data_IF_870974144087
#
_entry.id   IF_870974144087
#
_cell.length_a   1.000
_cell.length_b   1.000
_cell.length_c   1.000
_cell.angle_alpha   90.00
_cell.angle_beta   90.00
_cell.angle_gamma   90.00
#
_symmetry.space_group_name_H-M   'P 1'
#
loop_
_entity.id
_entity.type
_entity.pdbx_description
1 polymer ?
#
# COMPACT_ATOMS: atom_id res chain seq x y z
N UNK A 1 -16.81 -20.12 8.20
CA UNK A 1 -16.21 -19.36 9.63
C UNK A 1 -15.10 -19.42 9.58
N UNK A 2 -14.24 -19.16 8.22
CA UNK A 2 -13.16 -19.06 7.97
C UNK A 2 -12.85 -17.42 7.98
N UNK A 3 -14.03 -16.75 7.18
CA UNK A 3 -13.64 -15.22 7.01
C UNK A 3 -13.72 -14.48 8.51
N UNK A 4 -13.96 -15.00 9.08
CA UNK A 4 -13.77 -14.07 10.68
C UNK A 4 -12.49 -14.54 10.97
N UNK A 5 -11.86 -15.30 10.79
CA UNK A 5 -10.18 -15.46 11.21
C UNK A 5 -9.19 -14.36 10.63
N UNK A 6 -9.78 -14.06 9.29
CA UNK A 6 -8.48 -12.94 8.39
C UNK A 6 -8.84 -12.04 8.71
N UNK A 7 -10.14 -11.37 9.12
CA UNK A 7 -10.61 -10.21 9.89
C UNK A 7 -9.65 -9.65 11.15
N UNK A 8 -9.89 -10.62 11.94
CA UNK A 8 -9.49 -10.90 13.33
C UNK A 8 -7.76 -10.54 13.12
N UNK A 9 -7.67 -11.59 12.53
CA UNK A 9 -5.79 -11.12 12.29
C UNK A 9 -5.47 -9.64 11.49
N UNK A 10 -5.78 -9.21 10.21
CA UNK A 10 -5.66 -7.68 10.26
C UNK A 10 -6.12 -6.81 11.07
N UNK A 11 -7.05 -6.65 12.07
CA UNK A 11 -7.42 -5.66 12.88
C UNK A 11 -6.25 -5.62 13.66
N UNK A 12 -5.92 -7.26 14.43
CA UNK A 12 -4.65 -7.30 15.55
C UNK A 12 -3.37 -6.71 14.94
N UNK A 13 -3.18 -6.93 13.73
CA UNK A 13 -1.79 -6.37 13.49
C UNK A 13 -1.92 -4.82 12.94
N UNK A 14 -2.49 -4.03 12.49
CA UNK A 14 -2.81 -2.73 12.60
C UNK A 14 -3.11 -1.80 14.13
N UNK A 15 -3.35 -2.83 15.08
CA UNK A 15 -3.61 -2.30 16.60
C UNK A 15 -2.02 -2.27 17.21
N UNK A 16 -1.74 -3.88 17.09
CA UNK A 16 -0.53 -3.82 17.46
C UNK A 16 0.72 -2.57 17.10
N UNK A 17 0.71 -2.49 15.53
CA UNK A 17 1.42 -1.57 15.42
C UNK A 17 1.10 0.14 16.23
N UNK A 18 -0.14 0.60 16.71
CA UNK A 18 -0.95 1.44 17.58
C UNK A 18 0.29 1.37 18.72
N UNK A 19 0.05 0.01 19.21
CA UNK A 19 -0.45 0.31 20.81
C UNK A 19 1.14 0.02 21.52
N UNK A 20 2.18 0.24 20.52
CA UNK A 20 4.17 -0.01 21.45
C UNK A 20 4.38 1.32 21.33
N UNK A 21 3.81 2.39 21.14
CA UNK A 21 4.34 3.77 21.33
C UNK A 21 3.62 4.69 22.59
N UNK A 22 4.34 4.61 23.37
CA UNK A 22 3.82 5.60 24.45
C UNK A 22 4.08 7.15 23.70
N UNK A 23 2.67 7.62 23.43
CA UNK A 23 2.30 8.78 23.36
C UNK A 23 3.22 9.96 24.03
N UNK A 24 3.83 10.98 23.66
CA UNK A 24 4.14 12.11 24.56
C UNK A 24 2.78 12.61 24.96
N UNK A 25 2.88 12.99 26.43
CA UNK A 25 1.91 13.95 27.15
C UNK A 25 1.39 15.17 26.54
N UNK A 26 0.63 15.44 25.78
CA UNK A 26 0.03 16.38 24.63
C UNK A 26 -1.09 17.14 25.31
N UNK A 27 -0.72 17.90 26.00
CA UNK A 27 -1.76 18.75 26.71
C UNK A 27 -2.68 19.43 25.86
N UNK A 28 -3.85 19.54 25.93
CA UNK A 28 -5.27 20.23 25.26
C UNK A 28 -5.03 21.63 24.72
N UNK A 29 -4.21 22.30 24.96
CA UNK A 29 -3.31 23.82 25.11
C UNK A 29 -2.82 23.41 23.89
N UNK A 30 -1.60 22.15 23.59
CA UNK A 30 -0.53 21.94 22.54
C UNK A 30 -1.40 22.14 21.12
N UNK A 31 -2.78 20.98 21.20
CA UNK A 31 -3.64 20.62 20.10
C UNK A 31 -4.34 22.15 19.91
N UNK A 32 -4.73 23.10 20.53
CA UNK A 32 -5.00 24.34 20.09
C UNK A 32 -3.76 25.06 19.75
N UNK A 33 -2.50 25.05 19.83
CA UNK A 33 -1.78 25.89 19.26
C UNK A 33 -1.81 25.40 17.34
N UNK A 34 -1.60 23.93 17.57
CA UNK A 34 -1.25 23.37 16.14
C UNK A 34 -2.72 23.65 15.87
N UNK A 35 -4.26 23.67 16.34
CA UNK A 35 -5.09 23.93 15.34
C UNK A 35 -4.56 25.49 14.97
N UNK A 36 -4.75 26.37 15.57
CA UNK A 36 -4.48 27.75 15.39
C UNK A 36 -3.28 27.83 14.43
N UNK A 37 -2.08 27.18 14.16
CA UNK A 37 -0.77 27.13 13.07
C UNK A 37 -1.68 26.69 11.79
N UNK A 38 -2.45 25.49 11.94
CA UNK A 38 -3.29 25.03 10.73
C UNK A 38 -4.02 26.16 10.35
N UNK A 39 -5.08 26.67 10.73
CA UNK A 39 -5.68 27.37 10.35
C UNK A 39 -5.32 28.63 10.00
N UNK A 40 -4.20 28.94 10.67
CA UNK A 40 -3.54 30.34 9.67
C UNK A 40 -2.48 30.36 8.48
N UNK A 41 -2.64 28.82 7.68
CA UNK A 41 -1.91 28.80 6.57
C UNK A 41 -2.64 28.98 5.82
N UNK A 42 -3.34 29.76 5.19
CA UNK A 42 -4.50 30.18 4.22
C UNK A 42 -4.02 29.45 2.44
N UNK A 43 -2.71 28.86 2.12
CA UNK A 43 -2.00 28.30 1.48
C UNK A 43 -0.95 27.64 1.73
N UNK A 44 -0.91 26.19 1.90
CA UNK A 44 0.62 25.03 2.10
C UNK A 44 0.46 24.39 2.75
N UNK A 45 0.00 23.05 2.91
CA UNK A 45 0.83 21.65 2.97
C UNK A 45 0.62 21.97 4.68
N UNK A 46 -0.63 21.51 5.32
CA UNK A 46 -1.31 21.27 6.65
C UNK A 46 -0.64 19.65 7.21
N UNK A 47 -0.06 18.86 5.91
CA UNK A 47 0.52 17.98 6.51
C UNK A 47 1.54 17.65 6.82
N UNK A 48 2.51 18.54 6.15
CA UNK A 48 4.19 19.05 5.63
C UNK A 48 4.36 19.95 7.52
N UNK A 49 3.12 20.85 8.03
CA UNK A 49 3.62 21.47 9.53
C UNK A 49 3.70 20.41 10.67
N UNK A 50 2.61 19.08 10.17
CA UNK A 50 2.66 18.42 11.61
C UNK A 50 3.71 17.45 11.72
N UNK A 51 4.47 17.05 10.18
CA UNK A 51 5.23 16.47 10.36
C UNK A 51 6.93 16.91 10.91
N UNK A 52 6.80 18.30 10.57
CA UNK A 52 8.14 18.97 11.13
C UNK A 52 8.06 19.03 12.33
N UNK A 53 6.49 19.35 13.21
CA UNK A 53 6.77 19.35 15.02
C UNK A 53 7.07 18.50 15.48
N UNK A 54 6.82 17.27 14.63
CA UNK A 54 7.34 15.81 15.44
C UNK A 54 8.66 15.28 15.59
N UNK A 55 8.67 15.94 16.64
CA UNK A 55 10.56 15.59 17.04
C UNK A 55 10.52 13.84 17.78
N UNK A 56 10.96 13.05 16.26
CA UNK A 56 10.95 12.03 16.05
C UNK A 56 12.01 11.50 14.94
N UNK A 57 13.38 11.20 15.57
CA UNK A 57 14.23 10.38 14.90
C UNK A 57 13.95 9.21 14.58
N UNK A 58 14.02 8.26 13.82
CA UNK A 58 13.80 6.61 13.11
C UNK A 58 15.31 6.39 13.91
N UNK A 59 15.08 5.08 14.62
CA UNK A 59 15.66 4.42 15.30
C UNK A 59 17.23 3.98 14.07
N UNK A 60 18.26 3.68 14.51
CA UNK A 60 19.03 3.52 13.69
C UNK A 60 19.15 2.01 12.93
N UNK A 61 18.56 1.25 13.78
CA UNK A 61 17.72 0.24 13.29
C UNK A 61 16.88 -0.02 12.36
N UNK A 62 15.92 1.18 11.81
CA UNK A 62 14.80 1.25 10.79
C UNK A 62 15.94 2.10 9.95
N UNK A 63 16.81 2.82 9.71
CA UNK A 63 17.39 3.23 8.89
C UNK A 63 18.24 2.19 7.86
N UNK A 64 17.69 2.40 6.63
CA UNK A 64 18.63 2.02 5.47
C UNK A 64 19.79 2.01 5.54
N UNK A 65 20.51 1.40 5.20
CA UNK A 65 22.03 1.60 5.24
C UNK A 65 22.32 1.88 3.72
N UNK A 66 21.43 1.23 3.16
CA UNK A 66 21.80 1.19 1.14
C UNK A 66 20.47 2.06 0.91
N UNK A 67 20.78 2.48 -0.17
CA UNK A 67 19.34 3.17 -1.35
C UNK A 67 18.13 2.08 -1.28
N UNK A 68 17.18 3.00 -1.07
CA UNK A 68 15.86 2.38 -1.43
C UNK A 68 15.68 1.58 -2.23
N UNK A 69 16.18 1.75 -3.67
CA UNK A 69 16.75 1.51 -4.66
C UNK A 69 17.63 -0.07 -4.71
N UNK A 70 18.15 -0.16 -3.78
CA UNK A 70 19.45 -1.27 -3.79
C UNK A 70 18.62 -2.10 -3.91
N UNK A 71 19.04 -3.06 -5.35
CA UNK A 71 18.45 -4.65 -5.14
C UNK A 71 18.67 -5.52 -4.03
N UNK A 72 17.31 -6.40 -4.07
CA UNK A 72 17.66 -7.63 -2.82
C UNK A 72 17.00 -8.51 -3.70
N UNK A 73 17.36 -9.56 -2.75
CA UNK A 73 16.92 -11.19 -2.98
C UNK A 73 16.02 -11.43 -1.84
N UNK A 74 15.28 -12.38 -2.10
CA UNK A 74 14.28 -12.81 -0.94
C UNK A 74 13.83 -14.47 -1.48
N UNK A 75 14.12 -15.39 -0.72
CA UNK A 75 14.08 -16.64 -0.60
C UNK A 75 12.48 -16.90 -1.17
N UNK A 76 11.54 -16.41 -1.41
CA UNK A 76 10.26 -16.53 -1.98
C UNK A 76 10.30 -15.52 -2.92
N UNK A 77 10.23 -15.34 -4.33
CA UNK A 77 9.73 -14.64 -5.26
C UNK A 77 8.69 -13.83 -4.79
N UNK A 78 8.68 -12.67 -5.19
CA UNK A 78 7.50 -11.36 -4.71
C UNK A 78 6.41 -11.20 -6.20
N UNK A 79 5.15 -11.53 -6.14
CA UNK A 79 3.90 -10.82 -6.72
C UNK A 79 3.62 -9.69 -6.21
N UNK A 80 3.71 -8.95 -7.97
CA UNK A 80 3.38 -7.37 -6.89
C UNK A 80 1.74 -7.46 -7.84
N UNK A 81 0.99 -6.36 -7.70
CA UNK A 81 -0.10 -5.84 -7.98
C UNK A 81 -0.79 -4.60 -8.14
N UNK A 82 -1.00 -4.21 -9.33
CA UNK A 82 -1.19 -3.11 -9.39
C UNK A 82 -2.64 -2.91 -10.29
N UNK A 83 -3.28 -1.87 -10.33
CA UNK A 83 -4.69 -1.51 -11.21
C UNK A 83 -3.98 -0.13 -11.73
N UNK A 84 -4.14 -0.18 -13.25
CA UNK A 84 -4.15 0.80 -14.26
C UNK A 84 -4.45 1.96 -13.51
N UNK A 85 -5.34 2.72 -13.29
CA UNK A 85 -5.53 3.88 -12.38
C UNK A 85 -5.68 3.87 -11.03
N UNK A 86 -4.65 4.04 -10.07
CA UNK A 86 -4.86 4.13 -8.78
C UNK A 86 -4.42 5.52 -8.59
N UNK A 87 -5.41 5.94 -7.72
CA UNK A 87 -4.99 8.02 -7.11
C UNK A 87 -4.01 7.27 -5.79
N UNK A 88 -3.90 6.74 -5.22
CA UNK A 88 -3.18 6.02 -3.98
C UNK A 88 -2.33 5.97 -4.14
N UNK A 89 -2.38 4.99 -5.25
CA UNK A 89 -0.82 4.07 -5.16
C UNK A 89 -0.50 3.59 -6.85
N UNK A 90 -0.08 4.62 -7.62
CA UNK A 90 0.24 4.49 -9.12
C UNK A 90 0.98 3.56 -9.17
N UNK A 91 0.86 3.05 -10.59
CA UNK A 91 1.70 2.01 -11.21
C UNK A 91 3.07 2.08 -11.02
N UNK A 92 3.32 3.33 -11.31
CA UNK A 92 5.09 3.62 -11.21
C UNK A 92 5.49 3.14 -10.05
N UNK A 93 4.88 3.37 -8.96
CA UNK A 93 5.75 2.94 -7.74
C UNK A 93 6.05 1.15 -7.33
N UNK A 94 4.67 0.38 -8.46
CA UNK A 94 4.78 -1.06 -8.21
C UNK A 94 5.96 -1.42 -8.80
N UNK A 95 5.86 -0.89 -10.27
CA UNK A 95 7.14 -1.44 -10.96
C UNK A 95 8.46 -0.46 -10.45
N UNK A 96 8.57 0.38 -9.51
CA UNK A 96 9.67 0.58 -9.07
C UNK A 96 9.94 -0.44 -8.23
N UNK A 97 9.41 -0.60 -7.44
CA UNK A 97 9.13 -1.84 -6.28
C UNK A 97 10.01 -3.21 -6.74
N UNK A 98 9.42 -3.47 -7.59
CA UNK A 98 9.40 -5.04 -8.05
C UNK A 98 10.65 -4.62 -8.81
N UNK A 99 11.08 -3.78 -9.72
CA UNK A 99 12.83 -3.81 -9.58
C UNK A 99 13.80 -3.96 -8.94
N UNK A 100 13.33 -3.53 -7.68
CA UNK A 100 14.04 -3.96 -6.50
C UNK A 100 14.14 -5.37 -6.35
N UNK A 101 13.25 -6.27 -6.47
CA UNK A 101 13.43 -6.93 -5.74
C UNK A 101 13.71 -8.41 -7.32
N UNK A 102 14.74 -9.43 -7.12
CA UNK A 102 15.61 -10.11 -8.48
C UNK A 102 14.49 -11.07 -8.14
N UNK A 103 13.69 -11.18 -9.98
CA UNK A 103 12.49 -12.51 -9.96
C UNK A 103 11.28 -12.13 -9.36
N UNK A 104 10.93 -11.18 -9.10
CA UNK A 104 9.49 -10.47 -9.22
C UNK A 104 9.07 -10.07 -9.92
N UNK A 105 7.42 -10.45 -10.34
CA UNK A 105 6.59 -9.59 -11.58
C UNK A 105 5.55 -8.92 -10.96
N UNK A 106 5.27 -8.23 -11.96
CA UNK A 106 3.92 -7.56 -11.71
C UNK A 106 2.85 -8.15 -12.41
N UNK A 107 1.31 -8.10 -11.31
CA UNK A 107 0.37 -8.41 -11.98
C UNK A 107 -0.25 -7.25 -12.61
N UNK A 108 -0.72 -6.88 -13.32
CA UNK A 108 -1.56 -5.78 -14.02
C UNK A 108 -3.49 -6.00 -14.00
N UNK A 109 -3.92 -5.14 -13.33
CA UNK A 109 -5.48 -5.37 -13.29
C UNK A 109 -6.01 -4.12 -14.39
N UNK A 110 -6.83 -4.18 -15.26
CA UNK A 110 -6.97 -2.36 -16.29
C UNK A 110 -7.98 -2.27 -16.02
N UNK A 111 -8.06 -1.51 -14.72
CA UNK A 111 -9.78 -0.69 -14.91
C UNK A 111 -8.87 0.42 -13.64
N UNK A 112 -9.84 1.31 -13.99
CA UNK A 112 -9.55 2.33 -12.51
C UNK A 112 -10.09 1.71 -10.95
N UNK A 113 -9.82 2.40 -9.93
CA UNK A 113 -9.76 1.78 -8.47
C UNK A 113 -9.44 2.57 -7.49
N UNK A 114 -9.69 1.64 -6.54
CA UNK A 114 -8.26 1.61 -5.07
C UNK A 114 -8.40 0.11 -4.84
N UNK A 115 -7.26 -0.62 -4.73
CA UNK A 115 -7.04 -1.47 -4.17
C UNK A 115 -7.56 -2.49 -5.21
N UNK A 116 -7.28 -4.02 -5.42
CA UNK A 116 -7.80 -5.09 -6.22
C UNK A 116 -9.18 -5.57 -6.02
N UNK A 117 -9.26 -5.32 -4.41
CA UNK A 117 -10.76 -6.32 -4.21
C UNK A 117 -11.90 -5.84 -4.26
N UNK A 118 -12.39 -4.30 -4.59
CA UNK A 118 -13.40 -3.84 -5.07
C UNK A 118 -13.85 -4.45 -6.48
N UNK A 119 -13.04 -5.01 -7.26
CA UNK A 119 -13.27 -5.25 -9.13
C UNK A 119 -12.57 -6.39 -8.90
N UNK A 120 -12.02 -7.45 -8.17
CA UNK A 120 -10.93 -8.31 -9.30
C UNK A 120 -11.44 -9.11 -10.04
N UNK A 121 -10.99 -9.12 -11.45
CA UNK A 121 -11.54 -10.27 -12.28
C UNK A 121 -10.67 -11.27 -11.82
N UNK A 122 -11.27 -12.31 -12.50
CA UNK A 122 -11.35 -13.95 -12.72
C UNK A 122 -10.11 -13.86 -12.66
N UNK A 123 -9.39 -13.71 -14.11
CA UNK A 123 -8.10 -13.77 -14.39
C UNK A 123 -7.03 -13.57 -13.20
N UNK A 124 -7.52 -12.20 -12.44
CA UNK A 124 -6.50 -11.79 -11.60
C UNK A 124 -6.42 -12.88 -10.06
N UNK A 125 -7.63 -13.22 -9.71
CA UNK A 125 -7.75 -14.42 -8.70
C UNK A 125 -7.35 -15.04 -8.96
N UNK A 126 -7.19 -15.82 -10.78
CA UNK A 126 -6.94 -17.34 -10.84
C UNK A 126 -5.35 -17.42 -10.21
N UNK A 127 -4.76 -16.33 -10.95
CA UNK A 127 -3.01 -15.89 -11.13
C UNK A 127 -2.79 -15.45 -9.45
N UNK A 128 -3.41 -14.73 -8.59
CA UNK A 128 -3.37 -15.03 -7.21
C UNK A 128 -3.40 -16.04 -6.58
N UNK A 129 -4.06 -17.05 -6.92
CA UNK A 129 -4.51 -18.66 -6.31
C UNK A 129 -3.26 -18.78 -6.70
N UNK A 130 -2.92 -19.36 -7.81
CA UNK A 130 -1.87 -20.10 -8.36
C UNK A 130 -0.42 -19.55 -7.74
N UNK A 131 -0.20 -18.03 -7.32
CA UNK A 131 1.10 -18.08 -6.92
C UNK A 131 1.04 -18.10 -5.23
N UNK A 132 -0.26 -18.23 -4.24
CA UNK A 132 -0.20 -18.12 -2.98
C UNK A 132 -0.41 -19.79 -2.43
N UNK A 133 -0.65 -20.81 -3.73
CA UNK A 133 -0.29 -22.20 -3.62
C UNK A 133 0.61 -23.01 -4.24
N UNK A 134 1.04 -22.22 -5.01
CA UNK A 134 2.15 -23.01 -6.00
C UNK A 134 3.51 -22.28 -6.18
N UNK A 135 3.56 -20.94 -5.48
CA UNK A 135 4.43 -19.84 -6.12
C UNK A 135 4.65 -19.69 -7.56
N UNK A 136 3.50 -20.27 -8.17
CA UNK A 136 3.80 -19.91 -9.50
C UNK A 136 3.30 -18.55 -10.29
N UNK A 137 4.40 -17.89 -10.32
CA UNK A 137 4.12 -16.50 -11.03
C UNK A 137 3.62 -16.45 -12.40
N UNK A 138 2.66 -15.30 -12.44
CA UNK A 138 2.58 -14.98 -13.94
C UNK A 138 3.47 -13.94 -14.91
N UNK A 139 3.81 -14.90 -16.53
CA UNK A 139 4.38 -13.84 -17.30
C UNK A 139 4.55 -12.53 -17.05
N UNK A 140 5.81 -11.96 -17.39
CA UNK A 140 6.07 -10.73 -17.55
C UNK A 140 4.94 -9.61 -18.63
N UNK A 141 4.77 -8.82 -17.73
CA UNK A 141 3.66 -7.86 -18.02
C UNK A 141 2.29 -8.50 -18.69
N UNK A 142 2.09 -9.38 -17.53
CA UNK A 142 0.39 -10.10 -17.62
C UNK A 142 -0.75 -8.78 -16.80
N UNK A 143 -1.54 -8.68 -17.83
CA UNK A 143 -2.83 -7.48 -17.76
C UNK A 143 -4.01 -8.40 -17.75
N UNK A 144 -4.65 -8.53 -16.57
CA UNK A 144 -6.39 -9.03 -16.65
C UNK A 144 -7.39 -7.84 -16.88
N UNK A 145 -8.19 -8.04 -17.55
CA UNK A 145 -9.34 -7.47 -17.88
C UNK A 145 -10.38 -7.21 -17.09
N UNK A 146 -11.17 -6.57 -16.70
CA UNK A 146 -12.19 -6.15 -15.93
C UNK A 146 -13.14 -6.97 -16.35
N UNK A 147 -13.98 -8.05 -15.66
CA UNK A 147 -15.35 -9.05 -16.10
C UNK A 147 -16.24 -8.33 -16.55
N UNK A 148 -16.63 -7.30 -16.14
CA UNK A 148 -17.64 -6.56 -16.21
C UNK A 148 -17.25 -4.81 -16.99
N UNK A 149 -17.59 -4.08 -18.12
CA UNK A 149 -17.16 -3.19 -18.09
C UNK A 149 -18.52 -2.04 -17.92
N UNK A 150 -18.02 -1.19 -17.31
CA UNK A 150 -19.01 0.04 -16.79
C UNK A 150 -19.56 0.62 -18.02
N UNK A 151 -20.59 0.91 -18.43
CA UNK A 151 -21.69 1.65 -19.32
C UNK A 151 -21.60 1.05 -20.73
N UNK A 152 -21.92 -0.16 -20.40
CA UNK A 152 -22.05 -1.09 -21.83
C UNK A 152 -23.56 -1.29 -21.64
N UNK A 153 -24.03 -1.20 -22.65
CA UNK A 153 -26.20 -0.31 -22.55
C UNK A 153 -25.68 -1.91 -23.48
N UNK A 154 -26.91 -2.58 -23.15
CA UNK A 154 -27.74 -3.84 -24.28
C UNK A 154 -27.57 -2.85 -25.11
N UNK A 155 -26.97 -3.31 -26.75
CA UNK A 155 -27.67 -2.59 -28.31
C UNK A 155 -28.49 -3.52 -29.11
#
# INVERSE_FOLDING_TARGET
>A
MKALYFTAVIAYAQAAAMSSRKSPNITLNDWSAVADTVLSSEKGNIIGVLYRSFDVTPPKTGSLVESILATRYTVNLILFITIEIDPVAPKRGVYRMASVFSGSTVLSQNSPGYTIFASAPTCLLEKLQKYILREELPPANTTCQPDVKPFQGES
#
